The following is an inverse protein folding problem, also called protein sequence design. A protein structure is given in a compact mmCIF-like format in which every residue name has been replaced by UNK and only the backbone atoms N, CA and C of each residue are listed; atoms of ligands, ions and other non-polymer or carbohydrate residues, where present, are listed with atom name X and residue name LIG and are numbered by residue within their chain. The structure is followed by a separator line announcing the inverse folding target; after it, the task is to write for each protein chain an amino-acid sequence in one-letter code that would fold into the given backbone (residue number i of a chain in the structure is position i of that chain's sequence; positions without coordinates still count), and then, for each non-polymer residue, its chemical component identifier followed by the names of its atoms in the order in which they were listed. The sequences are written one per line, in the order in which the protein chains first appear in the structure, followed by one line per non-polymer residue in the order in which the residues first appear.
data_IF_896736999908
#
_entry.id   IF_896736999908
#
_cell.length_a   1.000
_cell.length_b   1.000
_cell.length_c   1.000
_cell.angle_alpha   90.00
_cell.angle_beta   90.00
_cell.angle_gamma   90.00
#
_symmetry.space_group_name_H-M   'P 1'
#
loop_
_entity.id
_entity.type
_entity.pdbx_description
1 polymer ?
#
# COMPACT_ATOMS: atom_id res chain seq x y z
N UNK A 1 35.83 -12.85 -40.53
CA UNK A 1 35.70 -12.79 -38.96
C UNK A 1 35.63 -11.43 -38.46
N UNK A 2 34.61 -10.96 -38.11
CA UNK A 2 34.23 -9.77 -37.57
C UNK A 2 33.58 -9.63 -35.94
N UNK A 3 34.21 -9.57 -35.34
CA UNK A 3 33.29 -9.37 -33.53
C UNK A 3 32.21 -8.38 -33.63
N UNK A 4 31.15 -9.22 -33.33
CA UNK A 4 29.51 -8.84 -32.79
C UNK A 4 29.86 -7.71 -31.43
N UNK A 5 29.59 -6.40 -31.61
CA UNK A 5 30.30 -5.88 -30.38
C UNK A 5 28.54 -5.93 -29.55
N UNK A 6 28.75 -6.03 -28.40
CA UNK A 6 27.96 -6.24 -27.08
C UNK A 6 27.14 -5.23 -27.02
N UNK A 7 25.63 -5.25 -27.15
CA UNK A 7 24.50 -4.39 -26.95
C UNK A 7 24.42 -3.87 -25.32
N UNK A 8 24.83 -2.82 -25.08
CA UNK A 8 24.68 -1.91 -23.78
C UNK A 8 23.27 -2.22 -23.07
N UNK A 9 22.32 -2.77 -22.16
CA UNK A 9 21.43 -2.13 -22.15
C UNK A 9 21.02 -1.43 -21.48
N UNK A 10 20.68 -0.18 -21.55
CA UNK A 10 20.36 0.75 -21.16
C UNK A 10 19.26 0.55 -20.11
N UNK A 11 19.00 0.74 -18.95
CA UNK A 11 18.02 0.75 -18.16
C UNK A 11 17.17 1.91 -18.60
N UNK A 12 15.98 1.56 -19.03
CA UNK A 12 14.88 2.18 -19.39
C UNK A 12 14.25 2.78 -17.97
N UNK A 13 14.76 4.20 -17.30
CA UNK A 13 14.39 4.94 -16.77
C UNK A 13 12.41 4.89 -17.20
N UNK A 14 11.57 4.16 -16.92
CA UNK A 14 10.15 4.24 -17.30
C UNK A 14 9.75 5.37 -15.86
N UNK A 15 9.61 6.75 -16.63
CA UNK A 15 8.77 7.80 -16.06
C UNK A 15 7.20 7.98 -16.40
N UNK A 16 7.22 6.70 -15.54
CA UNK A 16 5.75 6.53 -14.93
C UNK A 16 4.89 7.62 -14.05
N UNK A 17 4.47 8.75 -14.52
CA UNK A 17 4.07 9.44 -14.15
C UNK A 17 2.96 8.87 -13.14
N UNK A 18 3.18 8.88 -12.05
CA UNK A 18 2.35 9.17 -10.71
C UNK A 18 2.01 10.68 -10.74
N UNK A 19 0.54 10.86 -10.84
CA UNK A 19 0.45 12.52 -10.19
C UNK A 19 0.15 12.27 -9.14
N UNK A 20 1.46 12.47 -8.34
CA UNK A 20 1.32 12.91 -7.00
C UNK A 20 0.39 14.14 -6.97
N UNK A 21 -1.03 14.43 -6.62
CA UNK A 21 -1.60 15.39 -6.12
C UNK A 21 -1.23 15.85 -4.59
N UNK A 22 -0.26 16.72 -4.97
CA UNK A 22 -0.07 17.43 -3.89
C UNK A 22 -0.60 18.41 -4.29
N UNK A 23 -1.05 19.49 -3.23
CA UNK A 23 -1.88 20.92 -3.11
C UNK A 23 -1.15 21.94 -3.89
N UNK A 24 -2.01 22.44 -4.85
CA UNK A 24 -0.58 23.70 -5.36
C UNK A 24 0.32 24.47 -4.20
N UNK A 25 1.69 23.89 -4.26
CA UNK A 25 2.38 24.58 -4.03
C UNK A 25 3.65 24.81 -4.90
N UNK A 26 3.81 26.35 -5.47
CA UNK A 26 4.57 26.94 -6.17
C UNK A 26 5.86 25.90 -6.45
N UNK A 27 6.04 25.29 -7.70
CA UNK A 27 7.30 24.94 -8.50
C UNK A 27 8.52 25.31 -7.65
N UNK A 28 9.49 24.92 -6.74
CA UNK A 28 10.94 25.34 -6.53
C UNK A 28 11.77 25.24 -7.99
N UNK A 29 12.20 26.09 -7.96
CA UNK A 29 13.37 26.19 -9.10
C UNK A 29 13.88 25.24 -9.11
N UNK A 30 13.75 24.40 -10.70
CA UNK A 30 14.75 23.34 -11.01
C UNK A 30 16.47 23.75 -10.71
N UNK A 31 16.73 23.24 -9.64
CA UNK A 31 17.91 22.99 -9.78
C UNK A 31 18.40 21.55 -9.53
N UNK A 32 18.65 20.75 -10.37
CA UNK A 32 19.19 19.60 -10.28
C UNK A 32 20.21 19.44 -9.62
N UNK A 33 20.15 18.46 -8.13
CA UNK A 33 21.47 18.49 -7.26
C UNK A 33 22.85 17.82 -7.90
N UNK A 34 23.62 19.28 -6.60
CA UNK A 34 24.47 18.74 -7.58
C UNK A 34 25.31 17.78 -7.38
N UNK A 35 26.08 16.29 -7.84
CA UNK A 35 26.41 14.85 -7.76
C UNK A 35 26.19 14.35 -6.83
N UNK A 36 24.76 13.93 -7.11
CA UNK A 36 23.60 13.41 -6.39
C UNK A 36 24.72 11.58 -6.18
N UNK A 37 24.79 11.63 -5.07
CA UNK A 37 25.01 9.67 -4.87
C UNK A 37 23.74 9.19 -5.20
N UNK A 38 24.18 8.32 -6.54
CA UNK A 38 22.90 7.20 -6.97
C UNK A 38 22.76 6.08 -5.98
N UNK A 39 22.17 6.15 -5.59
CA UNK A 39 21.39 5.06 -4.65
C UNK A 39 21.56 3.55 -5.49
N UNK A 40 22.33 2.00 -5.03
CA UNK A 40 22.66 1.15 -5.80
C UNK A 40 21.49 0.79 -5.98
N UNK A 41 21.51 0.17 -7.28
CA UNK A 41 20.08 -0.68 -7.35
C UNK A 41 20.43 -2.19 -7.72
N UNK A 42 19.99 -3.01 -6.94
CA UNK A 42 19.98 -4.85 -7.14
C UNK A 42 18.84 -5.16 -7.67
N UNK A 43 19.29 -5.69 -9.48
CA UNK A 43 17.85 -6.83 -9.90
C UNK A 43 18.47 -8.03 -9.30
N UNK A 44 17.55 -8.98 -9.01
CA UNK A 44 17.74 -10.53 -8.67
C UNK A 44 17.76 -10.80 -9.93
N UNK A 45 19.18 -12.05 -10.11
CA UNK A 45 19.55 -12.57 -11.27
C UNK A 45 18.79 -13.75 -11.52
N UNK A 46 18.12 -14.40 -10.74
CA UNK A 46 16.92 -15.49 -10.34
C UNK A 46 15.96 -15.72 -9.43
N UNK A 47 15.34 -16.39 -9.54
CA UNK A 47 15.22 -16.71 -8.48
C UNK A 47 15.46 -16.60 -6.85
N UNK A 48 14.97 -16.43 -5.69
CA UNK A 48 15.99 -16.09 -4.21
C UNK A 48 15.19 -16.45 -3.79
N UNK A 49 15.54 -16.94 -2.58
CA UNK A 49 14.79 -17.21 -1.17
C UNK A 49 15.47 -16.34 -0.38
N UNK A 50 14.69 -15.62 0.63
CA UNK A 50 15.50 -14.61 2.00
C UNK A 50 15.06 -15.05 3.35
N UNK A 51 15.87 -15.45 4.10
CA UNK A 51 15.85 -15.85 5.45
C UNK A 51 16.61 -15.03 6.54
N UNK A 52 16.42 -14.85 7.53
CA UNK A 52 16.86 -14.24 8.54
C UNK A 52 16.47 -12.74 8.47
N UNK A 53 17.67 -11.84 8.50
CA UNK A 53 17.50 -10.01 8.53
C UNK A 53 18.15 -9.76 7.21
N UNK A 54 17.40 -9.79 6.49
CA UNK A 54 17.92 -8.72 5.02
C UNK A 54 17.41 -7.60 5.45
N UNK A 55 18.63 -6.11 4.76
CA UNK A 55 19.14 -5.14 4.82
C UNK A 55 19.41 -4.73 3.12
N UNK A 56 18.46 -3.98 3.11
CA UNK A 56 18.28 -2.82 2.23
C UNK A 56 18.38 -0.98 1.81
N UNK A 57 19.77 -1.41 1.06
CA UNK A 57 19.91 -0.06 0.87
C UNK A 57 19.60 0.28 -0.57
N UNK A 58 19.25 1.44 -0.94
CA UNK A 58 18.78 1.60 -2.64
C UNK A 58 17.56 0.92 -2.74
N UNK A 59 17.46 0.35 -4.35
CA UNK A 59 16.28 -0.42 -4.69
C UNK A 59 16.61 -1.56 -5.19
N UNK A 60 16.17 -2.84 -4.48
CA UNK A 60 15.86 -4.51 -4.78
C UNK A 60 14.89 -4.43 -5.72
N UNK A 61 14.97 -4.58 -6.99
CA UNK A 61 14.09 -4.74 -7.93
C UNK A 61 14.26 -6.48 -8.46
N UNK A 62 12.49 -7.11 -8.68
CA UNK A 62 12.45 -8.66 -8.37
C UNK A 62 11.70 -8.15 -9.86
N UNK A 63 12.76 -8.51 -11.12
CA UNK A 63 12.34 -8.53 -12.73
C UNK A 63 11.34 -9.47 -12.67
N UNK A 64 10.50 -8.88 -14.43
CA UNK A 64 9.78 -10.00 -14.64
C UNK A 64 10.50 -11.29 -14.96
N UNK A 65 9.70 -12.40 -14.45
CA UNK A 65 9.63 -14.12 -14.76
C UNK A 65 10.61 -14.43 -13.64
N UNK A 66 11.17 -13.67 -12.85
CA UNK A 66 11.93 -14.25 -10.95
C UNK A 66 10.78 -14.16 -10.15
N UNK A 67 10.93 -14.75 -9.00
CA UNK A 67 10.63 -14.96 -7.88
C UNK A 67 11.23 -14.94 -6.70
N UNK A 68 10.74 -14.16 -5.96
CA UNK A 68 11.60 -13.42 -4.71
C UNK A 68 10.53 -14.76 -3.72
N UNK A 69 11.07 -15.19 -3.21
CA UNK A 69 10.94 -16.09 -1.77
C UNK A 69 10.87 -15.71 -0.37
N UNK A 70 10.18 -14.99 0.57
CA UNK A 70 10.89 -14.75 1.95
C UNK A 70 10.08 -15.60 2.87
N UNK A 71 11.21 -16.30 3.58
CA UNK A 71 10.65 -17.42 4.03
C UNK A 71 9.99 -16.69 5.86
N UNK A 72 9.14 -17.88 6.76
CA UNK A 72 8.86 -17.56 7.83
C UNK A 72 9.88 -16.94 8.79
N UNK A 73 9.68 -15.54 9.02
CA UNK A 73 10.35 -14.77 10.47
C UNK A 73 11.37 -14.18 10.02
N UNK A 74 11.26 -13.65 8.69
CA UNK A 74 11.89 -12.76 7.78
C UNK A 74 11.87 -11.44 8.09
N UNK A 75 13.38 -10.55 8.58
CA UNK A 75 13.18 -9.26 8.94
C UNK A 75 14.05 -8.68 7.56
N UNK A 76 12.71 -8.08 7.39
CA UNK A 76 12.99 -7.08 5.76
C UNK A 76 13.66 -5.53 6.58
N UNK A 77 15.03 -5.10 6.61
CA UNK A 77 15.20 -3.41 6.93
C UNK A 77 15.64 -2.89 6.47
N UNK A 78 14.42 -1.47 5.96
CA UNK A 78 15.07 -0.66 5.18
C UNK A 78 15.89 0.44 5.62
N UNK A 79 17.30 1.24 4.73
CA UNK A 79 17.71 2.29 5.54
C UNK A 79 17.31 3.37 5.14
N UNK A 80 17.37 4.48 5.59
CA UNK A 80 16.69 5.87 5.56
C UNK A 80 17.53 6.59 4.58
N UNK A 81 17.64 6.75 3.38
CA UNK A 81 18.11 7.55 2.70
C UNK A 81 17.53 8.21 1.99
N UNK A 82 17.59 9.70 1.95
CA UNK A 82 16.59 10.93 1.30
C UNK A 82 17.59 11.54 0.58
N UNK A 83 17.76 11.39 -0.60
CA UNK A 83 18.82 12.04 -1.90
C UNK A 83 18.46 13.19 -2.43
N UNK A 84 17.05 12.90 -2.27
CA UNK A 84 16.19 14.35 -3.01
C UNK A 84 15.84 15.60 -2.23
N UNK A 85 15.56 14.86 -0.82
CA UNK A 85 15.31 16.12 0.05
C UNK A 85 14.07 16.23 0.58
N UNK A 86 12.95 15.16 -0.08
CA UNK A 86 11.69 15.32 -0.32
C UNK A 86 11.00 14.88 1.59
N UNK A 87 12.21 14.57 2.05
CA UNK A 87 11.79 13.92 3.77
C UNK A 87 10.86 12.35 3.77
N UNK A 88 11.21 11.69 2.70
CA UNK A 88 11.09 10.52 2.46
C UNK A 88 12.09 8.99 1.94
N UNK A 89 12.84 8.23 2.87
CA UNK A 89 13.63 7.57 2.40
C UNK A 89 13.25 6.51 1.34
N UNK A 90 14.47 6.60 0.43
CA UNK A 90 14.58 5.94 -0.85
C UNK A 90 14.66 4.87 -0.66
N UNK A 91 14.80 3.90 0.12
CA UNK A 91 15.05 2.63 -0.09
C UNK A 91 13.77 1.92 -0.42
N UNK A 92 13.68 0.51 -1.42
CA UNK A 92 12.62 -0.06 -1.52
C UNK A 92 12.56 -1.46 -1.88
N UNK A 93 11.64 -2.41 -2.13
CA UNK A 93 11.56 -2.97 -2.92
C UNK A 93 10.62 -2.95 -3.59
N UNK A 94 11.23 -3.37 -5.16
CA UNK A 94 10.36 -2.95 -6.63
C UNK A 94 10.06 -4.24 -6.98
N UNK A 95 8.62 -4.79 -7.39
CA UNK A 95 8.68 -5.87 -7.95
C UNK A 95 7.62 -6.08 -9.05
N UNK A 96 8.12 -6.68 -10.40
CA UNK A 96 8.22 -6.91 -11.43
C UNK A 96 7.23 -8.51 -11.90
N UNK A 97 8.30 -8.95 -10.86
CA UNK A 97 8.00 -10.55 -11.17
C UNK A 97 7.15 -11.02 -9.96
N UNK A 98 7.19 -12.15 -9.18
CA UNK A 98 6.27 -12.58 -8.68
C UNK A 98 7.10 -12.45 -6.52
N UNK A 99 5.96 -12.05 -6.03
CA UNK A 99 6.50 -12.34 -4.24
C UNK A 99 5.51 -12.72 -3.71
N UNK A 100 6.21 -14.20 -2.97
CA UNK A 100 6.16 -15.19 -2.10
C UNK A 100 6.25 -14.54 -0.62
N UNK A 101 5.35 -14.03 0.19
CA UNK A 101 6.08 -13.46 1.51
C UNK A 101 4.51 -14.40 2.49
N UNK A 102 4.95 -15.62 2.56
CA UNK A 102 4.03 -16.06 4.00
C UNK A 102 4.80 -16.60 4.96
N UNK A 103 4.43 -16.02 6.03
CA UNK A 103 4.87 -15.59 7.11
C UNK A 103 3.91 -17.23 8.25
N UNK A 104 3.99 -17.42 9.31
CA UNK A 104 3.40 -18.30 10.16
C UNK A 104 2.91 -17.83 11.43
N UNK A 105 2.01 -18.23 11.96
CA UNK A 105 1.84 -18.16 13.05
C UNK A 105 3.19 -17.99 14.40
N UNK A 106 3.48 -16.86 14.87
CA UNK A 106 4.67 -16.93 16.00
C UNK A 106 5.98 -16.86 14.80
N UNK A 107 5.93 -16.81 13.85
CA UNK A 107 6.73 -16.10 12.84
C UNK A 107 6.33 -15.21 11.67
N UNK A 108 5.91 -14.39 11.90
CA UNK A 108 5.47 -13.31 11.20
C UNK A 108 7.07 -13.03 10.00
N UNK A 109 6.83 -12.12 9.04
CA UNK A 109 7.46 -11.48 7.60
C UNK A 109 7.63 -10.30 8.70
N UNK A 110 8.46 -9.72 8.57
CA UNK A 110 8.30 -8.33 9.05
C UNK A 110 9.06 -7.36 7.79
N UNK A 111 8.68 -6.22 7.32
CA UNK A 111 9.13 -5.05 6.39
C UNK A 111 9.23 -3.77 7.27
N UNK A 112 10.59 -3.28 7.53
CA UNK A 112 10.77 -2.23 8.73
C UNK A 112 12.06 -1.14 8.47
N UNK A 113 11.84 -0.49 9.30
CA UNK A 113 13.29 0.85 9.14
C UNK A 113 14.23 -0.05 9.88
N UNK A 114 15.28 -0.05 8.98
CA UNK A 114 16.80 -0.14 9.85
C UNK A 114 17.03 1.16 11.08
N UNK A 115 16.81 2.36 10.96
CA UNK A 115 17.13 3.18 12.09
C UNK A 115 16.69 2.99 13.33
N UNK A 116 17.63 3.35 14.55
CA UNK A 116 17.40 3.12 16.34
C UNK A 116 15.98 3.88 16.11
N UNK A 117 15.67 4.67 16.16
CA UNK A 117 14.19 5.16 16.21
C UNK A 117 13.19 5.06 14.91
N UNK A 118 12.71 4.13 14.85
CA UNK A 118 11.81 3.90 13.47
C UNK A 118 10.46 5.30 13.35
N UNK A 119 10.41 5.53 12.22
CA UNK A 119 9.49 7.00 12.34
C UNK A 119 8.95 6.97 10.58
N UNK A 120 7.07 6.89 10.35
CA UNK A 120 7.05 6.87 9.49
C UNK A 120 8.03 7.80 8.08
N UNK A 121 7.96 6.88 7.32
CA UNK A 121 8.73 7.83 5.71
C UNK A 121 10.34 7.21 6.09
N UNK A 122 10.34 6.30 6.76
CA UNK A 122 11.91 5.80 6.49
C UNK A 122 12.42 5.21 5.87
N UNK A 123 11.26 4.81 4.75
CA UNK A 123 11.52 4.22 3.53
C UNK A 123 10.22 4.37 2.56
N UNK A 124 10.62 4.11 1.34
CA UNK A 124 9.58 4.33 0.53
C UNK A 124 8.54 2.98 0.27
N UNK A 125 8.79 2.45 -0.24
CA UNK A 125 7.73 0.97 -1.09
C UNK A 125 7.98 -0.42 -0.78
N UNK A 126 7.20 -1.44 -0.10
CA UNK A 126 6.89 -1.98 -1.23
C UNK A 126 6.42 -2.45 -2.17
N UNK A 127 6.99 -1.83 -3.63
CA UNK A 127 6.13 -1.67 -4.73
C UNK A 127 5.87 -3.14 -5.92
N UNK A 128 4.64 -3.51 -6.04
CA UNK A 128 4.12 -4.13 -6.81
C UNK A 128 3.74 -3.74 -8.01
N UNK A 129 4.61 -4.10 -9.10
CA UNK A 129 3.72 -3.53 -9.96
C UNK A 129 3.77 -4.72 -11.52
N UNK A 130 2.82 -4.81 -12.13
CA UNK A 130 2.80 -5.75 -13.34
C UNK A 130 2.72 -7.05 -12.89
N UNK A 131 2.90 -7.26 -11.51
CA UNK A 131 3.08 -8.32 -10.96
C UNK A 131 1.70 -9.54 -11.29
N UNK A 132 1.81 -10.92 -11.85
CA UNK A 132 0.67 -11.93 -11.99
C UNK A 132 0.42 -12.96 -10.70
N UNK A 133 1.32 -12.92 -9.93
CA UNK A 133 0.99 -13.74 -8.75
C UNK A 133 2.23 -12.67 -7.37
N UNK A 134 1.49 -12.12 -7.11
CA UNK A 134 1.64 -11.86 -5.23
C UNK A 134 1.04 -12.12 -3.96
N UNK A 135 1.49 -12.68 -3.09
CA UNK A 135 1.23 -13.55 -2.03
C UNK A 135 1.54 -12.70 -0.37
N UNK A 136 0.98 -11.90 0.23
CA UNK A 136 1.45 -12.19 1.51
C UNK A 136 0.56 -12.55 2.62
N UNK A 137 1.38 -13.05 3.25
CA UNK A 137 0.41 -13.77 4.44
C UNK A 137 0.78 -13.28 5.68
N UNK A 138 0.69 -13.17 6.84
CA UNK A 138 0.97 -13.09 7.96
C UNK A 138 2.46 -12.09 8.24
N UNK A 139 1.98 -11.11 7.46
CA UNK A 139 3.42 -9.89 7.16
C UNK A 139 3.39 -9.09 7.78
N UNK A 140 4.15 -8.08 8.33
CA UNK A 140 4.31 -6.75 9.12
C UNK A 140 4.93 -5.62 8.21
N UNK A 141 4.40 -4.56 7.77
CA UNK A 141 4.83 -3.60 6.67
C UNK A 141 5.15 -2.56 8.21
N UNK A 142 5.76 -1.52 8.62
CA UNK A 142 5.87 -0.42 8.96
C UNK A 142 6.84 0.64 8.94
N UNK A 143 6.38 2.00 9.25
CA UNK A 143 7.19 3.24 8.74
C UNK A 143 7.58 3.33 7.76
N UNK A 144 6.72 2.37 6.82
CA UNK A 144 7.37 3.43 5.09
C UNK A 144 6.64 4.32 5.06
N UNK A 145 6.75 5.16 3.75
CA UNK A 145 5.87 6.09 3.06
C UNK A 145 4.39 4.85 2.40
N UNK A 146 4.58 4.16 1.80
CA UNK A 146 3.55 3.23 1.55
C UNK A 146 3.94 2.07 2.02
N UNK A 147 2.89 1.21 2.89
CA UNK A 147 3.31 0.04 3.57
C UNK A 147 3.21 -1.04 2.61
N UNK A 148 2.59 -1.28 1.37
CA UNK A 148 2.29 -1.88 0.31
C UNK A 148 1.75 -0.96 -0.78
N UNK A 149 2.31 -1.12 -2.13
CA UNK A 149 1.45 -0.63 -3.04
C UNK A 149 1.20 -1.32 -4.02
N UNK A 150 0.08 -1.70 -4.73
CA UNK A 150 -0.38 -2.56 -5.95
C UNK A 150 -0.71 -2.51 -6.91
N UNK A 151 0.07 -2.00 -7.88
CA UNK A 151 -0.24 -1.55 -9.23
C UNK A 151 -0.54 -2.49 -10.43
N UNK A 152 -1.49 -2.23 -11.32
CA UNK A 152 -1.19 -3.35 -12.36
C UNK A 152 -1.47 -5.45 -12.03
N UNK A 153 -1.78 -5.38 -11.17
CA UNK A 153 -1.14 -6.90 -10.30
C UNK A 153 -1.90 -7.27 -9.93
N UNK A 154 -2.18 -9.13 -10.21
CA UNK A 154 -3.05 -10.09 -9.12
C UNK A 154 -2.14 -10.12 -7.94
N UNK A 155 -3.03 -9.75 -6.79
CA UNK A 155 -2.38 -10.04 -5.75
C UNK A 155 -3.42 -10.76 -4.61
N UNK A 156 -2.87 -11.69 -3.67
CA UNK A 156 -3.44 -11.68 -2.16
C UNK A 156 -3.08 -11.68 -0.91
N UNK A 157 -3.19 -10.79 -0.23
CA UNK A 157 -2.69 -10.06 1.16
C UNK A 157 -3.60 -10.33 2.09
N UNK A 158 -3.04 -11.10 2.97
CA UNK A 158 -4.51 -11.80 4.28
C UNK A 158 -3.51 -11.74 5.35
N UNK A 159 -4.02 -11.79 6.51
CA UNK A 159 -3.93 -11.99 8.21
C UNK A 159 -2.29 -11.18 8.10
N UNK A 160 -2.09 -9.45 7.78
CA UNK A 160 -1.52 -9.03 7.56
C UNK A 160 -1.61 -7.99 8.34
N UNK A 161 -0.68 -7.06 8.82
CA UNK A 161 -0.36 -5.97 9.31
C UNK A 161 0.06 -4.54 8.84
N UNK A 162 -0.56 -3.67 8.28
CA UNK A 162 0.21 -2.63 7.83
C UNK A 162 0.02 -1.36 8.79
N UNK A 163 1.20 -0.59 9.50
CA UNK A 163 0.87 0.64 10.35
C UNK A 163 1.97 1.44 10.29
N UNK A 164 2.18 2.55 11.17
CA UNK A 164 2.50 3.83 11.15
C UNK A 164 3.00 4.18 10.15
N UNK A 165 2.54 3.96 8.54
CA UNK A 165 2.76 4.10 7.17
C UNK A 165 2.15 5.81 6.87
N UNK A 166 2.34 6.06 5.98
CA UNK A 166 1.73 7.24 5.18
C UNK A 166 0.88 6.60 4.65
N UNK A 167 0.48 5.97 3.85
CA UNK A 167 -0.16 4.79 2.93
C UNK A 167 -0.29 3.66 3.92
N UNK A 168 -1.03 2.84 4.49
CA UNK A 168 -1.22 1.43 5.03
C UNK A 168 -0.85 0.43 4.18
N UNK A 169 -1.76 0.81 3.23
CA UNK A 169 -2.26 -0.09 1.92
C UNK A 169 -2.40 0.87 0.91
N UNK A 170 -2.02 0.79 -0.40
CA UNK A 170 -2.59 1.34 -1.64
C UNK A 170 -2.26 0.64 -2.81
N UNK A 171 -3.49 1.10 -3.24
CA UNK A 171 -4.08 -0.16 -5.04
C UNK A 171 -4.42 0.68 -5.90
N UNK A 172 -4.04 0.09 -7.04
CA UNK A 172 -4.43 0.72 -8.63
C UNK A 172 -4.57 0.35 -9.67
N UNK A 173 -5.77 -0.32 -9.97
CA UNK A 173 -6.01 -1.30 -11.11
C UNK A 173 -5.56 -2.72 -10.81
N UNK A 174 -5.98 -3.18 -9.78
CA UNK A 174 -5.76 -4.49 -9.04
C UNK A 174 -6.58 -5.73 -9.23
N UNK A 175 -5.99 -6.78 -9.31
CA UNK A 175 -7.29 -7.96 -8.85
C UNK A 175 -6.68 -8.81 -7.61
N UNK A 176 -7.40 -8.97 -6.99
CA UNK A 176 -7.65 -9.95 -6.14
C UNK A 176 -8.32 -9.79 -4.61
N UNK A 177 -7.61 -10.59 -3.82
CA UNK A 177 -8.34 -10.50 -2.39
C UNK A 177 -7.31 -10.06 -1.03
N UNK A 178 -7.27 -8.60 -0.61
CA UNK A 178 -7.05 -8.32 0.51
C UNK A 178 -7.82 -8.46 1.73
N UNK A 179 -7.77 -9.41 2.63
CA UNK A 179 -8.99 -9.55 3.58
C UNK A 179 -8.58 -9.75 4.66
N UNK A 180 -8.65 -10.38 6.09
CA UNK A 180 -8.32 -10.30 7.05
C UNK A 180 -6.68 -9.47 7.55
N UNK A 181 -7.03 -8.33 6.83
CA UNK A 181 -5.89 -7.45 7.39
C UNK A 181 -6.14 -6.44 8.72
N UNK A 182 -5.32 -6.01 9.06
CA UNK A 182 -4.98 -4.93 9.96
C UNK A 182 -4.39 -3.39 9.46
N UNK A 183 -4.89 -2.27 9.20
CA UNK A 183 -4.19 -1.44 8.75
C UNK A 183 -4.55 -0.46 9.95
N UNK A 184 -3.78 0.40 10.86
CA UNK A 184 -3.86 0.91 12.03
C UNK A 184 -2.63 2.08 12.16
N UNK A 185 -2.51 2.95 12.96
CA UNK A 185 -1.75 4.07 13.16
C UNK A 185 -1.09 4.77 12.08
N UNK A 186 -1.56 4.51 10.79
CA UNK A 186 -1.48 5.13 9.44
C UNK A 186 -2.08 7.00 8.85
N UNK A 187 -1.39 7.44 8.05
CA UNK A 187 -2.38 8.46 7.83
C UNK A 187 -3.54 8.05 6.96
N UNK A 188 -3.49 7.01 6.03
CA UNK A 188 -4.86 6.27 5.40
C UNK A 188 -4.35 4.90 5.45
N UNK A 189 -5.59 4.40 6.21
CA UNK A 189 -5.10 3.05 6.35
C UNK A 189 -5.21 2.29 4.97
N UNK A 190 -6.02 2.19 3.93
CA UNK A 190 -6.30 1.84 2.93
C UNK A 190 -6.30 3.14 2.00
N UNK A 191 -5.28 3.50 0.91
CA UNK A 191 -5.80 4.47 -0.22
C UNK A 191 -5.91 3.63 -1.78
N UNK A 192 -6.91 4.22 -2.35
CA UNK A 192 -6.82 3.46 -3.94
C UNK A 192 -7.40 4.93 -4.77
N UNK A 193 -6.95 4.02 -6.12
CA UNK A 193 -7.64 4.60 -7.33
C UNK A 193 -8.51 3.07 -7.77
N UNK A 194 -9.71 2.94 -8.36
CA UNK A 194 -10.37 2.41 -9.11
C UNK A 194 -9.34 1.87 -10.56
N UNK A 195 -9.28 2.71 -11.33
CA UNK A 195 -8.82 2.40 -12.47
C UNK A 195 -9.06 0.90 -13.16
N UNK A 196 -10.44 0.23 -13.22
CA UNK A 196 -10.66 -0.85 -13.15
C UNK A 196 -9.78 -2.04 -12.50
N UNK A 197 -10.09 -1.52 -11.22
CA UNK A 197 -9.79 -2.73 -10.40
C UNK A 197 -10.86 -3.04 -10.13
N UNK A 198 -10.50 -4.75 -9.41
CA UNK A 198 -11.26 -5.37 -9.33
C UNK A 198 -11.50 -6.26 -8.04
N UNK A 199 -10.63 -5.44 -6.91
CA UNK A 199 -9.97 -5.73 -6.44
C UNK A 199 -11.25 -6.02 -4.79
N UNK A 200 -11.38 -7.28 -4.14
CA UNK A 200 -11.92 -7.31 -2.67
C UNK A 200 -11.45 -7.09 -1.78
N UNK A 201 -11.90 -6.00 -0.93
CA UNK A 201 -11.47 -5.85 0.60
C UNK A 201 -12.41 -5.94 1.73
N UNK A 202 -12.19 -7.05 2.04
CA UNK A 202 -12.96 -8.17 3.05
C UNK A 202 -12.50 -8.58 4.43
N UNK A 203 -13.36 -8.25 5.25
CA UNK A 203 -12.73 -8.74 6.93
C UNK A 203 -11.66 -7.61 6.91
N UNK A 204 -11.39 -6.93 6.87
CA UNK A 204 -10.24 -5.98 7.97
C UNK A 204 -10.77 -5.62 8.40
N UNK A 205 -9.16 -5.37 9.51
CA UNK A 205 -9.69 -4.08 10.27
C UNK A 205 -8.96 -2.58 10.37
N UNK A 206 -9.92 -1.75 10.37
CA UNK A 206 -9.37 -0.40 9.03
C UNK A 206 -9.62 0.73 10.34
N UNK A 207 -8.64 0.89 11.52
CA UNK A 207 -9.19 1.61 12.99
C UNK A 207 -7.47 2.30 13.15
N UNK A 208 -7.73 3.34 14.28
CA UNK A 208 -6.65 4.16 14.40
C UNK A 208 -6.07 5.12 13.34
N UNK A 209 -6.33 5.13 12.47
CA UNK A 209 -5.67 5.75 11.28
C UNK A 209 -6.23 7.26 11.32
N UNK A 210 -6.05 8.60 10.49
CA UNK A 210 -6.05 9.75 10.26
C UNK A 210 -7.29 9.33 9.39
N UNK A 211 -7.38 8.55 8.65
CA UNK A 211 -8.57 8.28 7.65
C UNK A 211 -8.73 6.99 7.01
N UNK A 212 -9.74 6.34 7.56
CA UNK A 212 -9.76 4.72 7.28
C UNK A 212 -9.48 4.11 6.02
N UNK A 213 -10.20 4.74 4.90
CA UNK A 213 -10.56 4.40 3.70
C UNK A 213 -10.55 6.23 3.11
N UNK A 214 -9.95 6.03 2.09
CA UNK A 214 -9.71 7.07 0.86
C UNK A 214 -9.91 6.09 -0.68
N UNK A 215 -10.94 6.78 -1.16
CA UNK A 215 -11.12 6.53 -2.68
C UNK A 215 -10.56 7.70 -3.30
N UNK A 216 -9.90 7.99 -3.84
CA UNK A 216 -9.13 9.20 -4.36
C UNK A 216 -10.01 9.65 -5.98
N UNK A 217 -10.41 9.18 -6.98
CA UNK A 217 -11.00 9.20 -7.72
C UNK A 217 -11.62 9.20 -8.56
N UNK A 218 -12.35 9.44 -9.44
CA UNK A 218 -13.09 8.37 -10.64
C UNK A 218 -13.52 7.04 -10.53
N UNK A 219 -13.70 6.63 -9.42
CA UNK A 219 -13.64 5.04 -9.18
C UNK A 219 -15.58 5.10 -9.36
N UNK A 220 -16.37 3.81 -9.67
CA UNK A 220 -17.31 3.58 -10.20
C UNK A 220 -17.43 2.08 -9.49
N UNK A 221 -17.10 1.98 -8.52
CA UNK A 221 -17.69 0.90 -7.40
C UNK A 221 -17.83 -0.67 -7.82
N UNK A 222 -16.53 -0.32 -8.98
CA UNK A 222 -16.04 -2.06 -9.01
C UNK A 222 -15.44 -3.01 -7.62
N UNK A 223 -14.52 -1.92 -7.01
CA UNK A 223 -13.90 -2.18 -5.75
C UNK A 223 -14.90 -2.98 -4.76
N UNK A 224 -14.98 -4.16 -4.66
CA UNK A 224 -15.62 -4.70 -3.49
C UNK A 224 -15.30 -4.76 -1.72
N UNK A 225 -16.32 -3.41 -1.23
CA UNK A 225 -15.76 -3.14 0.27
C UNK A 225 -16.44 -3.49 1.07
N UNK A 226 -16.75 -4.37 1.63
CA UNK A 226 -17.97 -5.71 2.57
C UNK A 226 -17.50 -6.62 3.49
N UNK A 227 -17.99 -6.62 4.79
CA UNK A 227 -17.82 -7.43 5.40
C UNK A 227 -16.30 -6.40 6.47
N UNK A 228 -16.33 -5.48 6.42
CA UNK A 228 -15.03 -5.04 6.97
C UNK A 228 -15.36 -4.26 8.15
N UNK A 229 -14.58 -3.92 9.40
CA UNK A 229 -14.38 -3.14 10.44
C UNK A 229 -13.84 -1.60 9.99
N UNK A 230 -14.63 -1.02 9.99
CA UNK A 230 -14.11 0.18 9.42
C UNK A 230 -14.82 1.18 10.55
N UNK A 231 -13.38 2.15 11.37
CA UNK A 231 -14.15 2.27 12.78
C UNK A 231 -12.91 3.49 13.44
N UNK A 232 -13.40 3.93 14.28
CA UNK A 232 -12.23 4.73 15.44
C UNK A 232 -11.03 5.11 14.58
N UNK A 233 -11.36 5.58 13.58
CA UNK A 233 -10.00 6.59 13.07
C UNK A 233 -10.50 7.97 13.18
N UNK A 234 -9.57 9.20 13.04
CA UNK A 234 -9.47 10.29 13.67
C UNK A 234 -10.32 11.62 12.87
N UNK A 235 -10.27 11.61 11.44
CA UNK A 235 -11.04 12.20 10.87
C UNK A 235 -12.31 11.44 10.05
N UNK A 236 -12.25 10.86 9.45
CA UNK A 236 -13.11 10.35 8.36
C UNK A 236 -13.00 8.67 8.40
N UNK A 237 -14.20 7.61 8.64
CA UNK A 237 -13.86 6.52 8.37
C UNK A 237 -13.48 6.00 7.11
N UNK A 238 -14.47 6.82 6.25
CA UNK A 238 -14.72 6.96 4.58
C UNK A 238 -14.40 8.36 4.25
N UNK A 239 -13.49 8.54 3.05
CA UNK A 239 -13.26 9.72 2.25
C UNK A 239 -13.11 9.38 1.17
N UNK A 240 -13.99 10.10 0.28
CA UNK A 240 -14.10 10.71 -1.05
C UNK A 240 -12.95 11.62 -1.50
N UNK A 241 -11.64 11.71 -2.60
CA UNK A 241 -11.10 12.49 -2.99
C UNK A 241 -12.37 13.81 -3.93
N UNK A 242 -11.44 14.56 -3.94
CA UNK A 242 -11.94 16.14 -4.76
C UNK A 242 -12.61 15.77 -6.00
N UNK A 243 -12.59 14.66 -6.77
CA UNK A 243 -12.65 14.32 -8.32
C UNK A 243 -13.72 13.19 -8.50
N UNK A 244 -14.28 12.83 -7.14
CA UNK A 244 -15.08 11.37 -6.70
C UNK A 244 -16.26 11.80 -7.20
N UNK A 245 -16.75 11.82 -8.60
CA UNK A 245 -17.85 11.96 -8.64
C UNK A 245 -19.48 11.04 -8.16
N UNK A 246 -18.66 9.30 -9.28
CA UNK A 246 -19.48 8.23 -8.82
C UNK A 246 -20.06 7.91 -7.03
N UNK A 247 -20.96 7.35 -6.82
CA UNK A 247 -21.33 6.47 -5.49
C UNK A 247 -20.39 5.48 -5.49
N UNK A 248 -20.10 5.45 -4.13
CA UNK A 248 -19.01 4.31 -3.52
C UNK A 248 -20.12 3.41 -3.08
N UNK A 249 -20.40 2.22 -3.28
CA UNK A 249 -21.18 0.83 -2.66
C UNK A 249 -20.16 0.35 -1.38
N UNK A 250 -20.59 0.83 0.28
CA UNK A 250 -20.18 0.58 0.83
C UNK A 250 -20.82 -0.60 2.09
N UNK A 251 -22.14 -1.01 1.45
CA UNK A 251 -22.94 -1.93 2.18
C UNK A 251 -22.23 -3.01 2.93
N UNK A 252 -22.84 -3.85 4.10
CA UNK A 252 -21.90 -4.74 4.75
C UNK A 252 -20.74 -4.81 5.56
N UNK A 253 -20.74 -3.40 5.54
CA UNK A 253 -19.57 -3.27 6.86
C UNK A 253 -19.84 -2.69 7.82
N UNK A 254 -19.33 -2.75 9.15
CA UNK A 254 -19.59 -2.53 10.16
C UNK A 254 -18.57 -1.17 10.74
N UNK A 255 -18.84 0.08 11.16
CA UNK A 255 -18.96 1.02 11.37
C UNK A 255 -18.82 1.52 13.01
N UNK A 256 -18.59 0.84 13.71
CA UNK A 256 -18.32 0.62 15.20
C UNK A 256 -19.47 1.43 16.28
N UNK A 257 -20.74 1.19 15.15
CA UNK A 257 -21.93 1.46 15.79
C UNK A 257 -22.76 0.87 15.00
N UNK A 258 -24.46 0.76 15.43
CA UNK A 258 -25.16 0.82 14.96
C UNK A 258 -26.68 2.25 14.57
N UNK A 259 -25.34 3.18 14.85
CA UNK A 259 -26.36 4.50 14.23
C UNK A 259 -26.11 5.08 13.00
N UNK A 260 -27.32 5.50 12.54
CA UNK A 260 -26.87 6.01 10.59
C UNK A 260 -26.29 7.10 11.28
N UNK A 261 -26.72 8.05 11.75
CA UNK A 261 -26.34 9.31 11.96
C UNK A 261 -24.72 9.54 12.54
N UNK A 262 -24.85 8.44 13.57
CA UNK A 262 -23.14 8.45 13.71
C UNK A 262 -22.41 8.31 12.74
N UNK A 263 -22.93 7.18 12.00
CA UNK A 263 -21.84 6.46 11.19
C UNK A 263 -21.33 7.71 9.83
N UNK A 264 -22.82 8.80 9.64
CA UNK A 264 -22.75 9.32 8.42
C UNK A 264 -21.93 10.65 8.98
N UNK A 265 -21.71 10.97 10.52
CA UNK A 265 -20.93 11.67 10.55
C UNK A 265 -19.32 11.71 10.22
N UNK A 266 -18.97 10.31 10.25
CA UNK A 266 -17.78 9.93 9.88
C UNK A 266 -17.20 9.60 8.89
N UNK A 267 -18.49 10.06 7.57
CA UNK A 267 -17.91 9.83 6.07
C UNK A 267 -18.09 11.30 5.37
N UNK A 268 -17.02 11.01 4.83
CA UNK A 268 -16.94 12.65 3.65
C UNK A 268 -16.98 12.17 2.24
N UNK A 269 -18.00 12.36 1.92
CA UNK A 269 -18.80 12.53 0.86
C UNK A 269 -19.68 13.71 0.31
N UNK A 270 -20.89 13.45 -0.79
CA UNK A 270 -22.19 14.12 -0.87
C UNK A 270 -22.73 15.05 0.24
N UNK A 271 -22.88 14.60 1.26
CA UNK A 271 -23.41 15.02 2.47
C UNK A 271 -21.98 16.04 3.28
N UNK A 272 -21.19 16.30 2.85
CA UNK A 272 -20.25 17.22 3.15
C UNK A 272 -19.75 18.12 1.80
N UNK A 273 -19.99 17.65 0.82
CA UNK A 273 -18.90 18.38 -0.15
C UNK A 273 -19.65 18.01 -1.09
N UNK A 274 -21.13 18.73 -1.51
CA UNK A 274 -22.24 18.27 -2.97
C UNK A 274 -21.75 17.79 -3.94
N UNK A 275 -20.65 18.19 -4.93
CA UNK A 275 -20.06 18.24 -5.96
C UNK A 275 -19.18 16.64 -5.67
N UNK A 276 -19.76 15.55 -4.38
CA UNK A 276 -18.66 14.21 -4.89
C UNK A 276 -20.02 13.30 -4.83
N UNK A 277 -19.59 11.95 -5.23
CA UNK A 277 -20.71 10.94 -5.06
C UNK A 277 -20.77 10.50 -3.27
N UNK A 278 -21.68 9.60 -3.39
CA UNK A 278 -22.06 9.18 -2.22
C UNK A 278 -21.03 7.93 -1.39
N UNK A 279 -21.11 7.84 -0.27
CA UNK A 279 -21.02 6.43 0.62
C UNK A 279 -22.05 6.10 0.76
N UNK A 280 -22.06 4.68 -0.17
CA UNK A 280 -23.67 3.99 0.05
C UNK A 280 -23.23 2.99 1.33
N UNK A 281 -23.44 3.27 2.49
CA UNK A 281 -23.23 2.66 3.42
C UNK A 281 -24.45 1.03 4.39
N UNK A 282 -25.86 1.78 3.54
CA UNK A 282 -26.48 1.02 4.39
C UNK A 282 -27.23 0.09 3.20
N UNK A 283 -27.25 -1.30 3.50
CA UNK A 283 -27.14 -1.86 5.18
C UNK A 283 -25.84 -2.21 5.73
N UNK A 284 -25.39 -1.57 6.66
CA UNK A 284 -24.43 -1.82 7.85
C UNK A 284 -24.56 -3.11 8.12
N UNK A 285 -23.73 -3.48 9.22
CA UNK A 285 -23.73 -4.69 10.06
C UNK A 285 -24.10 -4.10 11.52
N UNK A 286 -24.76 -5.29 12.09
CA UNK A 286 -25.23 -4.93 13.28
C UNK A 286 -24.38 -5.30 14.39
N UNK A 287 -23.53 -5.94 13.53
CA UNK A 287 -21.96 -6.36 15.06
C UNK A 287 -20.84 -6.45 14.40
N UNK A 288 -19.80 -6.07 14.84
CA UNK A 288 -18.72 -6.27 14.29
C UNK A 288 -18.37 -7.67 13.52
N UNK A 289 -17.97 -7.76 12.65
CA UNK A 289 -17.41 -9.52 11.75
C UNK A 289 -16.40 -10.07 12.76
N UNK A 290 -16.16 -11.46 12.71
CA UNK A 290 -15.22 -11.86 13.90
C UNK A 290 -14.15 -11.33 13.51
N UNK A 291 -13.16 -10.74 14.51
CA UNK A 291 -12.10 -10.30 14.81
C UNK A 291 -11.25 -12.22 14.87
N UNK A 292 -10.09 -12.32 13.62
CA UNK A 292 -9.82 -13.55 13.66
C UNK A 292 -8.41 -13.63 14.47
N UNK A 293 -7.96 -12.36 14.95
CA UNK A 293 -7.23 -12.39 16.22
C UNK A 293 -5.60 -13.22 15.77
N UNK A 294 -5.08 -12.91 15.31
CA UNK A 294 -3.79 -13.44 14.37
C UNK A 294 -3.23 -12.47 13.34
N UNK A 295 -3.30 -10.79 13.28
CA UNK A 295 -2.55 -10.47 12.08
C UNK A 295 -1.11 -10.68 12.53
N UNK A 296 -0.46 -11.09 11.71
CA UNK A 296 0.75 -10.67 11.49
C UNK A 296 1.42 -11.58 12.88
N UNK A 297 0.54 -12.07 13.44
CA UNK A 297 1.32 -13.25 14.46
C UNK A 297 0.86 -14.72 14.29
#
# INVERSE_FOLDING_TARGET
MTPRRAARILPILLACGIAACAGAGKAPDGKLPADGIALPIRGLAGDETWSGEVRIRGSVVVPRGVTLTIAPGTVVRFEKIDVDGDGIGDSELYVEGNLLAEGTPGSPIRFTSAERNPSPRDWKYLFVNLSRRTVLSRCVSEYAFSGIQIHFSRATVTRSVFRRCVDGFRFSTAEGVFSRNRMTENVYGVRYEERNSTAILSRNDITGNKVGIFCVMESTGKVAIRENRIHGNADYDFKLGNRQRADIPAEGNWWGTTDPAAIRARIFDRGVEPDLGGVLFEPFLAAPPPDDGGYGT
#
